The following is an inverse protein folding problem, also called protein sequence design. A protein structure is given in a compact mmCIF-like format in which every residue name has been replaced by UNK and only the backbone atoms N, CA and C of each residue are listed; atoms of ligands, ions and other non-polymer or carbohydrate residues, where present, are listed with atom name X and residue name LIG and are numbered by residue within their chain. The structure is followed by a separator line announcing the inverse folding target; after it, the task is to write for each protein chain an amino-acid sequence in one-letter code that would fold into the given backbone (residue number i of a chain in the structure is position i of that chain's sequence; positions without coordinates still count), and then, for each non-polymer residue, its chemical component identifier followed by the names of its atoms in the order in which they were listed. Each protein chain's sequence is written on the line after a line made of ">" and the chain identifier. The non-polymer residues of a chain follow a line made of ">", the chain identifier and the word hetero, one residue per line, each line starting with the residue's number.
data_IF_490151126314
#
_entry.id   IF_490151126314
#
_cell.length_a   1.000
_cell.length_b   1.000
_cell.length_c   1.000
_cell.angle_alpha   90.00
_cell.angle_beta   90.00
_cell.angle_gamma   90.00
#
_symmetry.space_group_name_H-M   'P 1'
#
loop_
_entity.id
_entity.type
_entity.pdbx_description
1 polymer ?
#
# COMPACT_ATOMS: atom_id res chain seq x y z
N UNK A 1 9.61 -33.01 10.94
CA UNK A 1 10.20 -34.04 9.72
C UNK A 1 9.75 -32.96 8.84
N UNK A 2 8.01 -33.35 8.76
CA UNK A 2 7.35 -33.39 7.48
C UNK A 2 7.34 -32.16 6.98
N UNK A 3 7.40 -30.94 7.89
CA UNK A 3 7.34 -29.40 7.60
C UNK A 3 9.15 -29.39 6.92
N UNK A 4 9.67 -29.86 7.71
CA UNK A 4 11.59 -29.40 7.29
C UNK A 4 11.41 -30.23 5.87
N UNK A 5 10.88 -31.32 5.24
CA UNK A 5 11.02 -32.00 4.01
C UNK A 5 10.32 -30.86 3.36
N UNK A 6 8.75 -30.61 3.57
CA UNK A 6 8.13 -29.34 2.52
C UNK A 6 8.48 -28.36 2.40
N UNK A 7 9.61 -27.47 3.57
CA UNK A 7 9.90 -26.67 3.31
C UNK A 7 11.46 -26.97 2.16
N UNK A 8 12.59 -27.51 2.53
CA UNK A 8 13.54 -27.86 2.11
C UNK A 8 13.02 -28.21 0.16
N UNK A 9 12.43 -29.56 0.10
CA UNK A 9 12.37 -29.59 -1.22
C UNK A 9 11.08 -29.16 -2.10
N UNK A 10 9.88 -28.28 -1.51
CA UNK A 10 8.93 -27.63 -2.24
C UNK A 10 9.11 -26.51 -2.13
N UNK A 11 9.58 -25.46 -0.68
CA UNK A 11 8.83 -23.98 -0.60
C UNK A 11 10.44 -23.40 -0.98
N UNK A 12 11.34 -24.21 -0.41
CA UNK A 12 13.09 -23.26 -1.10
C UNK A 12 13.27 -23.13 -2.71
N UNK A 13 12.71 -24.33 -3.27
CA UNK A 13 13.34 -24.14 -4.48
C UNK A 13 12.31 -23.62 -5.56
N UNK A 14 10.78 -23.35 -5.45
CA UNK A 14 10.21 -22.32 -5.26
C UNK A 14 10.07 -21.06 -5.46
N UNK A 15 10.58 -20.88 -3.84
CA UNK A 15 10.95 -19.37 -3.52
C UNK A 15 12.55 -18.91 -4.01
N UNK A 16 13.29 -19.87 -4.39
CA UNK A 16 14.39 -19.56 -4.72
C UNK A 16 14.39 -18.96 -6.64
N UNK A 17 13.72 -19.64 -7.08
CA UNK A 17 12.98 -19.69 -8.35
C UNK A 17 12.42 -18.12 -8.62
N UNK A 18 11.59 -17.69 -7.92
CA UNK A 18 10.98 -16.36 -7.20
C UNK A 18 11.58 -15.29 -7.29
N UNK A 19 12.97 -15.51 -6.33
CA UNK A 19 14.23 -14.59 -6.40
C UNK A 19 14.76 -14.41 -7.14
N UNK A 20 15.25 -15.23 -7.76
CA UNK A 20 16.00 -15.36 -8.95
C UNK A 20 15.61 -14.58 -10.19
N UNK A 21 14.03 -15.05 -10.49
CA UNK A 21 12.91 -14.18 -11.71
C UNK A 21 13.42 -12.99 -11.11
N UNK A 22 12.41 -12.68 -10.03
CA UNK A 22 12.65 -11.20 -9.41
C UNK A 22 14.13 -10.37 -10.07
N UNK A 23 14.95 -10.63 -9.25
CA UNK A 23 16.96 -10.14 -9.16
C UNK A 23 16.74 -9.83 -11.00
N UNK A 24 16.21 -10.82 -11.44
CA UNK A 24 16.88 -10.80 -13.16
C UNK A 24 16.05 -9.52 -13.58
N UNK A 25 14.68 -9.61 -13.75
CA UNK A 25 13.80 -8.47 -13.75
C UNK A 25 14.14 -7.28 -13.20
N UNK A 26 14.46 -7.16 -12.32
CA UNK A 26 15.03 -5.94 -11.73
C UNK A 26 15.96 -5.02 -12.11
N UNK A 27 16.98 -6.16 -12.42
CA UNK A 27 18.54 -5.37 -12.77
C UNK A 27 18.35 -5.10 -14.05
N UNK A 28 17.57 -5.62 -15.13
CA UNK A 28 16.83 -5.14 -16.61
C UNK A 28 15.65 -4.22 -16.64
N UNK A 29 15.23 -3.48 -15.38
CA UNK A 29 14.40 -2.36 -15.42
C UNK A 29 14.87 -1.10 -15.66
N UNK A 30 15.14 -0.40 -16.29
CA UNK A 30 15.38 1.25 -16.40
C UNK A 30 14.14 2.35 -15.09
N UNK A 31 14.73 3.11 -14.88
CA UNK A 31 13.99 4.03 -14.18
C UNK A 31 12.55 4.24 -14.30
N UNK A 32 12.18 4.16 -15.16
CA UNK A 32 10.92 4.41 -16.00
C UNK A 32 9.84 3.21 -15.73
N UNK A 33 10.45 1.78 -15.48
CA UNK A 33 10.35 0.48 -15.23
C UNK A 33 9.63 0.75 -13.93
N UNK A 34 10.39 0.70 -13.31
CA UNK A 34 10.61 0.94 -11.98
C UNK A 34 9.53 1.32 -11.46
N UNK A 35 9.17 2.94 -11.95
CA UNK A 35 8.06 3.42 -11.13
C UNK A 35 6.53 2.48 -11.82
N UNK A 36 6.65 2.22 -12.80
CA UNK A 36 5.30 1.66 -13.50
C UNK A 36 5.38 0.60 -12.49
N UNK A 37 6.60 -0.25 -12.14
CA UNK A 37 6.14 -1.44 -10.87
C UNK A 37 5.65 -0.73 -9.43
N UNK A 38 6.39 0.37 -8.98
CA UNK A 38 5.48 0.64 -7.65
C UNK A 38 4.07 1.76 -8.00
N UNK A 39 3.82 2.00 -8.98
CA UNK A 39 2.37 2.00 -9.00
C UNK A 39 1.76 0.63 -9.44
N UNK A 40 1.87 -0.04 -9.80
CA UNK A 40 1.16 -1.10 -9.66
C UNK A 40 1.01 -2.18 -8.55
N UNK A 41 2.36 -2.01 -7.71
CA UNK A 41 2.20 -2.44 -6.50
C UNK A 41 1.66 -2.04 -5.19
N UNK A 42 1.48 -0.81 -5.58
CA UNK A 42 1.05 0.19 -4.71
C UNK A 42 -0.58 0.25 -4.61
N UNK A 43 -0.73 0.33 -5.70
CA UNK A 43 -2.39 -0.34 -6.83
C UNK A 43 -2.72 -1.35 -6.11
N UNK A 44 -2.38 -2.00 -6.03
CA UNK A 44 -2.84 -4.02 -5.64
C UNK A 44 -2.85 -3.81 -3.92
N UNK A 45 -2.29 -2.98 -3.35
CA UNK A 45 -2.18 -2.77 -1.80
C UNK A 45 -3.65 -2.18 -1.43
N UNK A 46 -4.63 -1.64 -2.29
CA UNK A 46 -5.93 -1.01 -2.60
C UNK A 46 -7.07 -1.76 -3.28
N UNK A 47 -6.84 -2.41 -3.62
CA UNK A 47 -7.47 -3.52 -4.50
C UNK A 47 -8.40 -3.99 -3.70
N UNK A 48 -8.06 -4.91 -2.70
CA UNK A 48 -8.91 -5.62 -1.98
C UNK A 48 -8.34 -5.50 -0.31
N UNK A 49 -7.69 -4.46 0.24
CA UNK A 49 -7.72 -4.12 1.40
C UNK A 49 -7.25 -5.37 2.61
N UNK A 50 -6.13 -6.09 2.02
CA UNK A 50 -5.56 -7.26 2.88
C UNK A 50 -5.89 -8.75 2.36
N UNK A 51 -6.78 -8.45 1.32
CA UNK A 51 -7.10 -9.98 0.44
C UNK A 51 -6.13 -10.09 -0.06
N UNK A 52 -6.49 -11.45 -1.28
CA UNK A 52 -5.38 -12.00 -2.38
C UNK A 52 -4.29 -10.81 -2.98
N UNK A 53 -4.77 -10.14 -3.60
CA UNK A 53 -4.06 -8.95 -4.48
C UNK A 53 -3.01 -8.33 -3.43
N UNK A 54 -3.71 -7.83 -2.37
CA UNK A 54 -2.61 -7.01 -1.22
C UNK A 54 -1.77 -7.92 -0.82
N UNK A 55 -2.12 -9.43 -0.87
CA UNK A 55 -1.28 -10.50 0.29
C UNK A 55 0.09 -11.01 -1.22
N UNK A 56 -0.59 -10.81 -1.99
CA UNK A 56 0.64 -11.52 -3.49
C UNK A 56 1.64 -9.78 -3.18
N UNK A 57 1.29 -8.75 -3.36
CA UNK A 57 2.22 -7.56 -3.61
C UNK A 57 2.99 -7.49 -2.74
N UNK A 58 2.72 -7.92 -0.59
CA UNK A 58 3.33 -7.64 0.08
C UNK A 58 4.44 -9.09 0.45
N UNK A 59 3.59 -10.59 -0.35
CA UNK A 59 4.01 -11.50 -0.16
C UNK A 59 6.06 -11.00 -1.16
N UNK A 60 5.41 -10.34 -2.48
CA UNK A 60 6.58 -9.68 -3.28
C UNK A 60 7.89 -9.30 -2.90
N UNK A 61 6.96 -8.37 -1.58
CA UNK A 61 7.57 -6.94 -1.19
C UNK A 61 8.63 -7.43 -0.13
N UNK A 62 7.95 -8.51 0.52
CA UNK A 62 8.87 -9.59 1.73
C UNK A 62 10.25 -10.23 0.79
N UNK A 63 9.77 -11.11 -0.52
CA UNK A 63 10.81 -11.67 -0.85
C UNK A 63 12.02 -10.33 -1.41
N UNK A 64 11.39 -9.67 -2.24
CA UNK A 64 12.78 -8.61 -3.08
C UNK A 64 13.53 -8.07 -1.20
N UNK A 65 12.86 -8.22 -0.28
CA UNK A 65 13.90 -7.99 1.00
C UNK A 65 15.04 -8.97 0.64
N UNK A 66 14.62 -10.23 1.24
CA UNK A 66 15.27 -11.10 1.10
C UNK A 66 16.36 -11.38 0.10
N UNK A 67 16.22 -10.89 -1.18
CA UNK A 67 16.92 -10.50 -2.21
C UNK A 67 18.00 -8.90 -2.32
N UNK A 68 17.62 -8.49 -1.27
CA UNK A 68 18.34 -6.88 -1.10
C UNK A 68 17.71 -5.77 -2.13
N UNK A 69 16.49 -6.10 -2.53
CA UNK A 69 16.15 -5.12 -3.45
C UNK A 69 14.79 -4.25 -2.55
N UNK A 70 15.06 -3.20 -1.20
CA UNK A 70 14.23 -2.79 -0.79
C UNK A 70 13.48 -1.61 -0.80
N UNK A 71 13.37 -1.02 -2.04
CA UNK A 71 12.69 -0.25 -2.94
C UNK A 71 11.31 -0.22 -3.23
N UNK A 72 11.11 -1.99 -3.28
CA UNK A 72 9.23 -2.51 -3.75
C UNK A 72 8.82 -2.58 -2.30
N UNK A 73 9.56 -3.28 -1.07
CA UNK A 73 8.93 -3.39 0.23
C UNK A 73 8.34 -2.07 0.45
N UNK A 74 9.16 -0.60 0.01
CA UNK A 74 8.50 1.00 0.34
C UNK A 74 7.61 1.44 -0.53
N UNK A 75 7.55 0.24 -1.39
CA UNK A 75 6.05 1.24 -2.22
C UNK A 75 5.14 -0.07 -1.88
N UNK A 76 5.27 -1.00 -1.76
CA UNK A 76 3.90 -1.54 -0.79
C UNK A 76 3.41 -1.15 0.06
N UNK A 77 4.53 -1.04 1.21
CA UNK A 77 3.83 -0.43 2.33
C UNK A 77 3.21 0.64 2.20
N UNK A 78 3.82 1.86 1.55
CA UNK A 78 2.90 3.14 1.24
C UNK A 78 2.00 2.80 0.60
N UNK A 79 2.01 2.15 -0.44
CA UNK A 79 0.46 2.15 -0.34
C UNK A 79 -0.56 1.58 0.11
N UNK A 80 -0.27 0.51 0.86
CA UNK A 80 -1.26 0.15 1.99
C UNK A 80 -1.78 1.13 3.06
N UNK A 81 -0.54 1.90 3.47
CA UNK A 81 -0.66 2.68 4.48
C UNK A 81 -1.59 3.89 3.82
N UNK A 82 -1.71 4.11 2.22
CA UNK A 82 -2.39 5.24 1.64
C UNK A 82 -4.02 5.25 2.12
N UNK A 83 -5.04 3.90 1.90
CA UNK A 83 -6.20 3.80 1.92
C UNK A 83 -6.63 4.12 3.17
N UNK A 84 -6.18 3.89 3.96
CA UNK A 84 -7.05 4.40 5.57
C UNK A 84 -6.43 5.82 5.93
N UNK A 85 -5.52 6.32 5.43
CA UNK A 85 -5.45 7.71 6.01
C UNK A 85 -6.09 8.40 4.95
N UNK A 86 -6.42 8.40 3.34
CA UNK A 86 -7.05 9.03 2.67
C UNK A 86 -8.53 9.01 3.08
N UNK A 87 -8.97 7.87 4.20
CA UNK A 87 -10.56 7.67 4.01
C UNK A 87 -10.43 9.02 5.66
N UNK A 88 -9.89 8.34 6.62
CA UNK A 88 -9.09 9.17 7.54
C UNK A 88 -9.49 11.14 6.92
N UNK A 89 -8.62 11.35 6.51
CA UNK A 89 -8.87 12.82 5.73
C UNK A 89 -10.11 12.62 5.35
N UNK A 90 -10.79 12.02 3.94
CA UNK A 90 -12.16 12.35 3.23
C UNK A 90 -12.92 12.71 4.50
N UNK A 91 -13.16 12.01 5.69
CA UNK A 91 -13.85 11.60 6.74
C UNK A 91 -13.89 13.37 7.22
N UNK A 92 -12.98 13.95 7.45
CA UNK A 92 -12.80 15.61 8.03
C UNK A 92 -13.14 16.60 7.13
N UNK A 93 -12.69 16.10 5.90
CA UNK A 93 -12.57 17.36 5.24
C UNK A 93 -14.24 17.29 4.38
N UNK A 94 -14.68 16.23 4.06
CA UNK A 94 -15.82 15.90 2.91
C UNK A 94 -17.09 15.11 4.31
N UNK A 95 -17.45 16.54 5.69
CA UNK A 95 -18.46 15.81 6.32
C UNK A 95 -19.56 15.27 5.43
N UNK A 96 -20.41 16.16 4.81
CA UNK A 96 -21.79 16.20 4.21
C UNK A 96 -21.55 13.84 3.19
N UNK A 97 -20.48 13.84 2.88
CA UNK A 97 -20.57 12.84 2.05
C UNK A 97 -20.49 11.61 2.91
N UNK A 98 -20.30 11.49 3.75
CA UNK A 98 -20.29 10.42 5.22
C UNK A 98 -21.23 10.61 6.44
N UNK A 99 -21.78 9.05 6.99
CA UNK A 99 -22.94 8.84 7.78
C UNK A 99 -22.33 9.90 8.71
N UNK A 100 -23.00 10.01 9.74
CA UNK A 100 -22.52 9.80 11.41
C UNK A 100 -21.21 9.24 12.11
N UNK A 101 -21.51 8.08 11.48
CA UNK A 101 -21.17 6.75 12.42
C UNK A 101 -19.41 6.72 11.46
N UNK A 102 -19.75 6.66 10.36
CA UNK A 102 -18.28 6.88 9.63
C UNK A 102 -17.54 8.32 9.92
N UNK A 103 -17.93 9.19 10.14
CA UNK A 103 -17.12 10.51 10.67
C UNK A 103 -16.90 10.35 12.27
N UNK A 104 -17.74 9.45 13.02
CA UNK A 104 -16.89 9.39 14.23
C UNK A 104 -15.83 8.28 14.86
N UNK A 105 -15.73 7.05 13.30
CA UNK A 105 -14.81 6.25 13.44
C UNK A 105 -13.92 6.40 12.17
N UNK A 106 -14.29 7.53 11.51
CA UNK A 106 -13.28 8.02 10.08
C UNK A 106 -11.57 7.76 10.69
N UNK A 107 -11.58 9.25 11.63
CA UNK A 107 -10.66 9.33 12.35
C UNK A 107 -9.13 8.66 12.88
N UNK A 108 -9.99 7.30 13.36
CA UNK A 108 -9.25 6.03 13.94
C UNK A 108 -8.55 5.75 12.41
N UNK A 109 -8.77 5.58 11.22
CA UNK A 109 -8.00 5.24 10.39
C UNK A 109 -6.91 5.87 9.65
N UNK A 110 -6.34 6.87 10.45
CA UNK A 110 -4.80 7.41 10.81
C UNK A 110 -4.08 6.80 11.61
N UNK A 111 -4.32 6.46 12.50
CA UNK A 111 -3.60 5.12 13.68
C UNK A 111 -3.21 4.35 12.79
N UNK A 112 -4.14 3.20 11.84
CA UNK A 112 -4.39 2.40 11.45
C UNK A 112 -3.07 2.50 10.50
N UNK A 113 -3.65 3.46 9.14
CA UNK A 113 -3.07 3.53 8.32
C UNK A 113 -1.18 3.69 8.53
N UNK A 114 -0.78 5.11 9.52
CA UNK A 114 0.23 5.13 9.82
C UNK A 114 0.92 3.31 10.47
N UNK A 115 0.24 2.83 11.10
CA UNK A 115 0.46 1.75 11.39
C UNK A 115 0.57 0.27 10.36
N UNK A 116 0.36 0.71 8.99
CA UNK A 116 0.46 -0.16 8.18
C UNK A 116 -0.42 -1.11 7.66
N UNK A 117 -1.78 -0.92 8.65
CA UNK A 117 -3.32 -1.85 8.98
C UNK A 117 -4.23 -0.96 7.65
N UNK A 118 -4.00 -1.98 6.27
CA UNK A 118 -4.96 -1.38 5.37
C UNK A 118 -6.13 -1.96 5.78
N UNK A 119 -6.18 -2.88 6.47
CA UNK A 119 -8.21 -3.38 6.65
C UNK A 119 -8.83 -2.25 7.35
N UNK A 120 -8.14 -1.69 8.09
CA UNK A 120 -9.33 -0.19 8.72
C UNK A 120 -10.19 0.50 7.21
N UNK A 121 -9.90 0.33 6.44
CA UNK A 121 -10.74 0.99 5.01
C UNK A 121 -11.68 0.55 4.28
N UNK A 122 -11.64 -1.08 4.98
CA UNK A 122 -12.51 -2.46 4.45
C UNK A 122 -14.05 -2.05 4.60
N UNK A 123 -14.23 -1.47 5.86
CA UNK A 123 -15.72 -1.02 6.47
C UNK A 123 -16.49 0.19 5.33
N UNK A 124 -15.54 0.92 4.84
CA UNK A 124 -15.85 2.10 3.51
C UNK A 124 -15.99 1.63 2.87
N UNK A 125 -15.00 1.02 2.03
CA UNK A 125 -15.07 0.05 0.88
C UNK A 125 -16.31 -0.75 0.57
N UNK A 126 -16.39 -1.48 1.91
CA UNK A 126 -18.08 -2.52 1.64
C UNK A 126 -19.00 -1.59 1.84
N UNK A 127 -19.19 -0.55 1.88
CA UNK A 127 -20.40 0.10 2.12
C UNK A 127 -21.10 1.34 0.47
N UNK A 128 -19.72 1.54 0.32
CA UNK A 128 -19.18 2.14 -1.30
C UNK A 128 -18.37 1.95 -1.82
N UNK A 129 -18.44 0.84 -2.51
CA UNK A 129 -16.71 0.04 -3.38
C UNK A 129 -16.65 0.78 -4.66
N UNK A 130 -17.75 1.28 -5.04
CA UNK A 130 -17.48 1.66 -6.53
C UNK A 130 -17.16 3.13 -6.44
N UNK A 131 -16.93 3.92 -5.46
CA UNK A 131 -16.45 5.22 -5.27
C UNK A 131 -15.00 5.07 -4.14
N UNK A 132 -15.13 4.16 -2.98
CA UNK A 132 -14.07 4.21 -2.32
C UNK A 132 -13.02 3.66 -2.91
N UNK A 133 -13.46 1.87 -3.76
CA UNK A 133 -11.78 1.31 -3.98
C UNK A 133 -11.29 2.10 -5.25
N UNK A 134 -12.15 3.06 -6.15
CA UNK A 134 -10.92 3.58 -7.39
C UNK A 134 -10.01 4.39 -6.90
N UNK A 135 -10.55 5.73 -6.02
CA UNK A 135 -10.00 6.67 -5.21
C UNK A 135 -8.65 5.71 -4.62
N UNK A 136 -9.03 5.01 -3.66
CA UNK A 136 -7.90 4.38 -2.83
C UNK A 136 -7.15 3.85 -3.60
N UNK A 137 -6.95 3.11 -4.96
CA UNK A 137 -6.45 2.39 -5.70
C UNK A 137 -5.45 3.57 -6.83
N UNK A 138 -6.50 4.45 -7.30
CA UNK A 138 -5.15 5.57 -8.03
C UNK A 138 -4.55 6.43 -6.65
N UNK A 139 -4.54 6.56 -5.45
CA UNK A 139 -3.68 7.02 -4.17
C UNK A 139 -2.69 6.19 -4.26
N UNK A 140 -2.81 4.84 -3.87
CA UNK A 140 -1.90 4.15 -3.40
C UNK A 140 -1.13 3.87 -4.50
N UNK A 141 -1.72 4.02 -5.73
CA UNK A 141 -0.41 3.94 -7.15
C UNK A 141 0.28 4.60 -6.74
N UNK A 142 -0.16 6.14 -6.77
CA UNK A 142 0.47 7.40 -7.13
C UNK A 142 1.76 7.39 -5.92
N UNK A 143 1.08 6.85 -4.60
CA UNK A 143 2.11 7.08 -3.94
C UNK A 143 3.62 5.80 -3.85
N UNK A 144 2.90 4.66 -4.17
CA UNK A 144 4.42 3.68 -5.07
C UNK A 144 4.83 4.09 -5.91
N UNK A 145 4.36 5.05 -6.89
CA UNK A 145 5.03 5.64 -8.21
C UNK A 145 6.16 6.49 -7.20
N UNK A 146 5.60 7.26 -6.61
CA UNK A 146 6.38 8.38 -6.19
C UNK A 146 7.24 7.49 -5.07
N UNK A 147 7.05 6.65 -4.81
CA UNK A 147 8.23 6.14 -3.80
C UNK A 147 9.19 5.65 -4.64
N UNK A 148 9.18 4.77 -5.74
CA UNK A 148 10.12 4.26 -6.54
C UNK A 148 10.48 5.14 -7.50
N UNK A 149 10.26 6.64 -7.57
CA UNK A 149 10.53 8.03 -7.99
C UNK A 149 11.49 8.54 -7.56
N UNK A 150 11.43 8.48 -5.75
CA UNK A 150 12.07 9.66 -5.36
C UNK A 150 13.47 7.87 -4.44
N UNK A 151 13.84 7.42 -4.85
CA UNK A 151 14.40 5.94 -4.56
C UNK A 151 14.17 5.67 -3.08
N UNK A 152 12.70 5.63 -2.24
CA UNK A 152 13.22 5.01 -1.10
C UNK A 152 13.03 3.70 -0.64
N UNK A 153 13.32 3.67 -0.07
CA UNK A 153 13.85 2.08 0.41
C UNK A 153 13.84 1.73 1.29
N UNK A 154 13.07 0.24 2.27
CA UNK A 154 12.59 0.13 3.60
C UNK A 154 13.21 -1.43 3.77
N UNK A 155 13.93 -1.47 4.55
CA UNK A 155 14.44 -3.01 4.77
C UNK A 155 13.40 -3.61 5.63
N UNK A 156 12.32 -3.04 6.31
CA UNK A 156 11.50 -3.98 7.47
C UNK A 156 10.15 -4.53 6.23
N UNK A 157 9.96 -5.44 6.78
CA UNK A 157 8.47 -6.30 5.92
C UNK A 157 7.07 -5.71 6.32
N UNK A 158 6.80 -4.83 7.27
CA UNK A 158 6.05 -4.06 8.02
C UNK A 158 6.16 -2.92 9.43
N UNK A 159 5.46 -2.49 10.00
CA UNK A 159 5.52 -1.32 10.82
C UNK A 159 5.09 0.00 10.68
N UNK A 160 4.77 -0.14 9.32
CA UNK A 160 4.12 1.24 9.32
C UNK A 160 4.74 3.16 9.44
N UNK A 161 4.75 3.69 10.34
CA UNK A 161 5.39 5.03 10.83
C UNK A 161 6.50 4.58 12.08
N UNK A 162 6.66 3.21 12.39
CA UNK A 162 7.41 2.72 14.01
C UNK A 162 8.97 2.08 12.89
N UNK A 163 9.14 1.62 11.40
CA UNK A 163 10.14 1.91 10.72
C UNK A 163 10.84 2.51 10.17
N UNK A 164 9.93 3.89 10.31
CA UNK A 164 10.86 4.90 9.70
C UNK A 164 12.41 5.20 9.77
N UNK A 165 12.48 4.51 10.92
CA UNK A 165 14.22 5.19 10.95
C UNK A 165 14.94 4.34 10.42
N UNK A 166 14.04 3.46 9.62
CA UNK A 166 15.04 2.00 8.27
C UNK A 166 14.34 2.66 7.19
N UNK A 167 13.34 3.93 6.85
CA UNK A 167 13.13 4.14 5.39
C UNK A 167 14.69 4.62 4.79
N UNK A 168 14.65 4.29 3.90
CA UNK A 168 16.05 5.20 3.40
C UNK A 168 15.20 6.19 2.69
N UNK A 169 15.49 7.35 2.45
CA UNK A 169 14.84 8.77 1.92
C UNK A 169 13.79 8.93 2.52
N UNK A 170 13.72 8.87 3.95
CA UNK A 170 12.15 9.16 4.72
C UNK A 170 11.33 10.59 5.03
N UNK A 171 12.34 11.72 4.20
CA UNK A 171 11.54 12.96 3.85
C UNK A 171 10.81 12.72 2.78
N UNK A 172 11.06 12.18 1.60
CA UNK A 172 10.28 12.05 0.25
C UNK A 172 9.10 11.03 0.65
N UNK A 173 9.74 10.07 1.26
CA UNK A 173 8.63 8.86 1.65
C UNK A 173 7.38 9.07 2.41
N UNK A 174 7.61 10.32 2.98
CA UNK A 174 6.74 11.19 3.65
C UNK A 174 5.96 12.18 2.68
N UNK A 175 6.64 12.46 2.17
CA UNK A 175 6.12 13.32 0.49
C UNK A 175 4.95 12.29 -0.35
N UNK A 176 5.65 11.18 -0.42
CA UNK A 176 4.60 10.09 -1.25
C UNK A 176 3.78 10.03 -0.87
N UNK A 177 3.90 9.67 0.81
CA UNK A 177 2.14 8.94 1.57
C UNK A 177 1.50 10.69 1.59
N UNK A 178 1.61 11.55 2.19
CA UNK A 178 0.98 12.57 1.84
C UNK A 178 0.29 13.07 0.67
N UNK A 179 0.71 13.06 -0.17
CA UNK A 179 0.37 13.14 -1.96
C UNK A 179 -0.67 12.42 -2.01
N UNK A 180 0.01 11.03 -2.16
CA UNK A 180 -1.42 9.96 -2.04
C UNK A 180 -2.27 9.65 -1.49
N UNK A 181 -2.15 9.86 -0.44
CA UNK A 181 -2.94 10.39 0.78
C UNK A 181 -4.18 11.18 0.32
N UNK A 182 -3.74 12.56 -0.07
CA UNK A 182 -4.33 13.77 -0.47
C UNK A 182 -5.05 13.79 -1.74
N UNK A 183 -4.43 12.70 -3.20
CA UNK A 183 -5.07 12.55 -4.05
C UNK A 183 -6.04 11.46 -3.83
N UNK A 184 -6.11 11.04 -2.87
CA UNK A 184 -7.23 9.70 -2.64
C UNK A 184 -8.52 10.15 -2.26
N UNK A 185 -8.07 11.29 -0.96
CA UNK A 185 -8.68 12.19 -0.03
C UNK A 185 -9.87 12.69 -0.76
N UNK A 186 -9.13 13.23 -1.93
CA UNK A 186 -9.60 14.49 -3.04
C UNK A 186 -10.91 13.82 -4.13
N UNK A 187 -10.02 12.18 -4.72
CA UNK A 187 -10.94 11.60 -5.29
C UNK A 187 -12.12 11.11 -4.92
N UNK A 188 -12.14 10.82 -3.59
CA UNK A 188 -13.20 10.35 -2.87
C UNK A 188 -14.51 11.37 -2.47
N UNK A 189 -14.05 12.34 -2.07
CA UNK A 189 -14.37 13.66 -1.78
C UNK A 189 -15.36 14.27 -3.00
N UNK A 190 -14.93 13.68 -4.52
CA UNK A 190 -15.24 14.43 -5.49
C UNK A 190 -16.30 13.21 -5.69
N UNK A 191 -16.16 11.66 -6.10
CA UNK A 191 -16.36 10.87 -6.58
C UNK A 191 -17.96 10.53 -5.66
N UNK A 192 -17.58 10.41 -4.34
CA UNK A 192 -18.65 9.78 -3.34
C UNK A 192 -19.86 10.70 -3.70
N UNK A 193 -21.61 10.62 -3.54
CA UNK A 193 -22.01 11.34 -3.21
C UNK A 193 -22.97 11.48 -2.00
N UNK A 194 -23.64 12.86 -2.00
CA UNK A 194 -24.23 13.01 -0.67
C UNK A 194 -24.94 12.06 0.23
N UNK A 195 -24.80 12.13 1.28
CA UNK A 195 -25.36 10.84 2.24
C UNK A 195 -26.80 12.20 3.22
N UNK A 196 -28.17 11.50 2.45
CA UNK A 196 -29.18 12.34 2.78
C UNK A 196 -29.29 11.88 4.44
N UNK A 197 -29.33 13.34 5.34
CA UNK A 197 -28.70 13.05 7.02
C UNK A 197 -30.31 12.69 7.16
#
# INVERSE_FOLDING_TARGET
>A
LVMGLLMTFIVEPIMGGINTGLNNALTGMGSSSKIVLGMVLGGMMAIDMGGPFNKAAYVFGTAAIAAGNYDIMAAVMIGGMTPPCAIALATLLFKDKFTKEQRETGPTNFIMGLAFITEGAIPFAASDPIHVLPSCIIGSAAAGALSMAFNCTLMAPHGGIFVFPVVGNAIMYVVALVAGTVISAVLLGILKKKVEQ
#
